data_IF_049747863550
#
_entry.id   IF_049747863550
#
_cell.length_a   1.000
_cell.length_b   1.000
_cell.length_c   1.000
_cell.angle_alpha   90.00
_cell.angle_beta   90.00
_cell.angle_gamma   90.00
#
_symmetry.space_group_name_H-M   'P 1'
#
loop_
_entity.id
_entity.type
_entity.pdbx_description
1 polymer ?
#
# COMPACT_ATOMS: atom_id res chain seq x y z
N UNK A 1 34.30 13.58 -15.19
CA UNK A 1 32.95 14.44 -14.54
C UNK A 1 31.67 13.34 -15.01
N UNK A 2 31.58 13.53 -16.03
CA UNK A 2 29.95 12.39 -16.50
C UNK A 2 30.49 10.61 -16.77
N UNK A 3 31.23 10.63 -16.51
CA UNK A 3 31.91 8.78 -16.17
C UNK A 3 31.98 8.17 -14.52
N UNK A 4 32.23 9.18 -14.09
CA UNK A 4 32.29 8.87 -12.41
C UNK A 4 30.86 9.04 -11.94
N UNK A 5 29.91 9.95 -12.63
CA UNK A 5 28.32 9.80 -12.09
C UNK A 5 28.19 8.45 -12.57
N UNK A 6 28.00 8.29 -13.94
CA UNK A 6 27.89 6.33 -13.92
C UNK A 6 27.95 5.50 -13.10
N UNK A 7 29.39 5.71 -12.78
CA UNK A 7 29.97 4.51 -12.09
C UNK A 7 28.88 4.38 -10.29
N UNK A 8 28.85 5.69 -9.97
CA UNK A 8 28.11 6.29 -8.59
C UNK A 8 26.60 5.83 -8.68
N UNK A 9 26.19 6.16 -9.77
CA UNK A 9 24.17 5.71 -10.19
C UNK A 9 24.53 4.07 -9.80
N UNK A 10 25.47 3.66 -10.64
CA UNK A 10 25.35 2.05 -10.56
C UNK A 10 25.86 1.04 -9.48
N UNK A 11 26.62 2.04 -8.67
CA UNK A 11 27.14 1.53 -7.68
C UNK A 11 26.09 1.31 -6.61
N UNK A 12 25.26 3.09 -6.45
CA UNK A 12 23.90 3.21 -5.53
C UNK A 12 22.80 1.86 -6.02
N UNK A 13 22.78 1.81 -7.24
CA UNK A 13 21.73 0.70 -7.54
C UNK A 13 22.06 -0.17 -7.32
N UNK A 14 23.15 -0.87 -7.73
CA UNK A 14 23.70 -2.41 -7.20
C UNK A 14 23.71 -2.49 -5.27
N UNK A 15 23.73 -1.19 -4.88
CA UNK A 15 23.80 -1.43 -2.95
C UNK A 15 22.42 -1.15 -2.77
N UNK A 16 21.54 -0.62 -3.28
CA UNK A 16 20.29 -0.28 -2.67
C UNK A 16 19.21 -2.15 -3.25
N UNK A 17 19.50 -2.41 -4.83
CA UNK A 17 18.48 -3.84 -5.40
C UNK A 17 19.02 -4.88 -5.24
N UNK A 18 20.82 -4.59 -5.03
CA UNK A 18 21.12 -6.47 -5.03
C UNK A 18 22.12 -6.81 -3.71
N UNK A 19 22.20 -5.56 -3.34
CA UNK A 19 23.43 -6.11 -1.98
C UNK A 19 22.18 -6.30 -0.65
N UNK A 20 21.09 -5.81 -0.68
CA UNK A 20 19.97 -5.07 -0.09
C UNK A 20 19.40 -6.15 0.22
N UNK A 21 19.11 -6.92 -1.04
CA UNK A 21 18.07 -7.86 -1.29
C UNK A 21 17.99 -9.09 -0.27
N UNK A 22 17.33 -8.82 0.89
CA UNK A 22 16.56 -9.58 1.78
C UNK A 22 15.19 -10.36 1.42
N UNK A 23 15.02 -11.36 2.51
CA UNK A 23 13.85 -11.57 2.62
C UNK A 23 12.26 -10.15 2.84
N UNK A 24 12.84 -9.46 4.07
CA UNK A 24 12.04 -8.39 4.04
C UNK A 24 11.96 -7.15 3.34
N UNK A 25 12.72 -6.96 2.02
CA UNK A 25 12.94 -6.31 0.97
C UNK A 25 11.66 -6.94 -0.35
N UNK A 26 11.63 -8.31 -0.16
CA UNK A 26 11.10 -9.00 -1.11
C UNK A 26 9.63 -8.69 -0.06
N UNK A 27 9.33 -9.16 1.12
CA UNK A 27 8.04 -8.41 1.61
C UNK A 27 7.51 -7.64 1.47
N UNK A 28 8.51 -6.22 1.75
CA UNK A 28 7.75 -4.85 1.53
C UNK A 28 8.04 -4.45 -0.10
N UNK A 29 7.97 -5.22 -1.16
CA UNK A 29 7.71 -5.36 -1.98
C UNK A 29 6.54 -5.96 -2.79
N UNK A 30 5.70 -6.80 -2.09
CA UNK A 30 4.88 -7.05 -1.86
C UNK A 30 3.73 -6.53 -1.11
N UNK A 31 4.42 -5.84 0.10
CA UNK A 31 2.95 -5.16 0.48
C UNK A 31 2.82 -4.09 -0.38
N UNK A 32 4.03 -3.32 -0.81
CA UNK A 32 3.68 -1.87 -1.48
C UNK A 32 2.95 -2.48 -2.74
N UNK A 33 2.97 -3.38 -4.05
CA UNK A 33 2.58 -3.75 -4.87
C UNK A 33 0.97 -4.17 -4.59
N UNK A 34 0.41 -5.00 -2.79
CA UNK A 34 -0.63 -4.92 -2.81
C UNK A 34 -1.46 -3.30 -2.37
N UNK A 35 -0.97 -2.82 -1.67
CA UNK A 35 -1.20 -1.30 -1.73
C UNK A 35 -1.27 -0.72 -3.11
N UNK A 36 -0.48 -0.96 -3.77
CA UNK A 36 -0.68 0.14 -5.02
C UNK A 36 -2.14 -0.94 -5.98
N UNK A 37 -2.07 -1.92 -5.94
CA UNK A 37 -3.42 -2.34 -6.61
C UNK A 37 -4.78 -1.93 -6.01
N UNK A 38 -4.76 -1.22 -4.82
CA UNK A 38 -6.33 -0.89 -4.93
C UNK A 38 -5.85 0.45 -5.58
N UNK A 39 -5.60 1.14 -5.91
CA UNK A 39 -5.68 2.04 -7.30
C UNK A 39 -5.93 1.59 -8.64
N UNK A 40 -5.46 0.34 -9.29
CA UNK A 40 -5.88 -0.23 -9.99
C UNK A 40 -7.14 -0.75 -10.11
N UNK A 41 -7.69 -1.46 -9.15
CA UNK A 41 -9.13 -1.72 -8.93
C UNK A 41 -9.74 -1.27 -9.01
N UNK A 42 -9.79 -0.26 -8.29
CA UNK A 42 -10.35 1.28 -8.01
C UNK A 42 -10.99 1.55 -9.82
N UNK A 43 -9.43 2.13 -10.40
CA UNK A 43 -9.48 2.32 -11.48
C UNK A 43 -10.48 1.65 -12.65
N UNK A 44 -10.33 0.30 -12.77
CA UNK A 44 -11.07 -0.75 -13.36
C UNK A 44 -12.47 -0.32 -13.07
N UNK A 45 -12.80 -0.57 -11.82
CA UNK A 45 -14.06 -0.77 -11.48
C UNK A 45 -14.62 0.73 -12.22
N UNK A 46 -14.46 1.71 -11.84
CA UNK A 46 -14.31 3.01 -12.12
C UNK A 46 -14.97 3.53 -13.28
N UNK A 47 -13.67 2.93 -14.57
CA UNK A 47 -13.79 2.70 -15.56
C UNK A 47 -15.01 1.72 -16.59
N UNK A 48 -15.42 0.93 -15.37
CA UNK A 48 -16.41 -0.50 -15.99
C UNK A 48 -18.04 0.70 -15.31
N UNK A 49 -17.97 1.04 -14.98
CA UNK A 49 -19.15 2.13 -13.82
C UNK A 49 -19.41 3.04 -14.74
N UNK A 50 -18.67 4.36 -15.40
CA UNK A 50 -18.52 5.57 -15.85
C UNK A 50 -18.43 6.46 -15.11
N UNK A 51 -17.92 6.23 -13.35
CA UNK A 51 -18.35 6.87 -12.59
C UNK A 51 -17.16 6.85 -11.60
N UNK A 52 -16.23 8.06 -10.88
CA UNK A 52 -15.28 7.53 -9.96
C UNK A 52 -16.17 7.31 -8.45
N UNK A 53 -15.84 6.01 -8.37
CA UNK A 53 -16.52 4.70 -7.26
C UNK A 53 -15.31 4.47 -6.12
N UNK A 54 -15.54 4.32 -5.22
CA UNK A 54 -14.59 3.29 -4.80
C UNK A 54 -14.91 2.05 -4.27
N UNK A 55 -14.50 0.99 -4.41
CA UNK A 55 -15.09 -0.34 -4.48
C UNK A 55 -15.01 -0.99 -2.86
N UNK A 56 -15.68 -1.63 -2.17
CA UNK A 56 -15.14 -2.54 -1.21
C UNK A 56 -14.18 -3.39 -1.18
N UNK A 57 -13.25 -3.70 -2.35
CA UNK A 57 -11.72 -4.01 -2.96
C UNK A 57 -10.94 -3.13 -2.37
N UNK A 58 -11.42 -1.46 -2.63
CA UNK A 58 -10.27 -0.74 -2.24
C UNK A 58 -9.87 -0.51 -0.76
N UNK A 59 -10.69 -0.91 0.57
CA UNK A 59 -10.64 -1.01 1.65
C UNK A 59 -9.91 -2.19 2.24
N UNK A 60 -10.19 -3.26 1.14
CA UNK A 60 -9.81 -4.70 1.65
C UNK A 60 -8.10 -4.73 1.52
N UNK A 61 -7.64 -3.77 0.07
CA UNK A 61 -6.47 -4.14 -0.40
C UNK A 61 -5.39 -3.01 0.42
N UNK A 62 -5.98 -1.62 0.56
CA UNK A 62 -5.55 -0.60 1.30
C UNK A 62 -5.37 -0.92 3.25
N UNK A 63 -6.17 -2.23 3.66
CA UNK A 63 -5.97 -2.60 5.00
C UNK A 63 -4.91 -3.55 4.95
N UNK A 64 -4.83 -4.54 3.68
CA UNK A 64 -3.84 -5.71 3.75
C UNK A 64 -2.54 -4.90 3.81
N UNK A 65 -2.41 -4.22 2.48
CA UNK A 65 -1.27 -3.39 1.91
C UNK A 65 -0.27 -2.43 3.21
N UNK A 66 -1.54 -1.80 3.79
CA UNK A 66 -1.66 -0.87 4.85
C UNK A 66 -0.73 -1.79 5.78
N UNK A 67 -1.01 -2.89 5.93
CA UNK A 67 -0.70 -4.07 7.65
C UNK A 67 0.23 -4.61 7.15
N UNK A 68 0.72 -4.68 5.99
CA UNK A 68 2.02 -5.70 5.28
C UNK A 68 3.32 -4.59 5.95
N UNK A 69 2.80 -3.14 5.11
CA UNK A 69 3.36 -1.71 4.84
C UNK A 69 4.14 -1.30 6.54
N UNK A 70 3.31 -1.64 7.48
CA UNK A 70 3.10 -1.48 8.55
C UNK A 70 4.21 -2.17 9.47
N UNK A 71 4.02 -3.55 9.23
CA UNK A 71 4.83 -4.90 9.69
C UNK A 71 6.31 -4.24 8.97
N UNK A 72 6.64 -4.11 7.64
CA UNK A 72 7.92 -3.75 6.98
C UNK A 72 8.71 -2.40 7.82
N UNK A 73 7.65 -1.77 8.17
CA UNK A 73 8.15 -0.47 8.78
C UNK A 73 8.65 -0.02 9.93
N UNK A 74 7.66 -1.74 10.77
CA UNK A 74 8.32 -1.94 12.45
C UNK A 74 9.60 -2.45 12.20
N UNK A 75 9.48 -3.45 11.43
CA UNK A 75 10.94 -4.60 11.18
C UNK A 75 12.49 -3.84 10.53
N UNK A 76 11.97 -2.46 9.86
CA UNK A 76 13.21 -2.26 9.23
C UNK A 76 13.12 -0.52 10.15
N UNK A 77 12.60 -0.54 11.37
CA UNK A 77 12.53 0.57 12.31
C UNK A 77 12.23 1.67 11.83
N UNK A 78 11.61 2.13 11.27
CA UNK A 78 10.95 3.30 9.99
C UNK A 78 10.35 4.25 10.59
N UNK A 79 10.18 5.26 11.62
CA UNK A 79 9.46 5.54 12.16
C UNK A 79 8.17 6.49 11.17
N UNK A 80 8.58 6.83 9.92
CA UNK A 80 7.49 7.76 9.21
C UNK A 80 6.74 7.00 8.62
N UNK A 81 7.49 5.45 8.49
CA UNK A 81 5.91 4.42 7.55
C UNK A 81 5.02 4.14 8.98
N UNK A 82 5.68 4.07 10.07
CA UNK A 82 4.67 3.06 11.14
C UNK A 82 3.83 4.38 11.45
N UNK A 83 4.22 5.84 11.60
CA UNK A 83 3.36 6.38 11.67
C UNK A 83 2.48 7.13 11.19
N UNK A 84 2.63 6.79 9.39
CA UNK A 84 1.23 6.62 8.88
C UNK A 84 0.72 5.60 8.73
N UNK A 85 0.87 4.40 8.42
CA UNK A 85 0.74 3.18 8.12
C UNK A 85 -0.31 2.55 9.60
N UNK A 86 0.06 3.24 10.85
CA UNK A 86 -0.47 3.32 12.25
C UNK A 86 -1.56 3.91 12.07
N UNK A 87 -1.73 5.11 11.45
CA UNK A 87 -2.85 6.24 11.42
C UNK A 87 -4.06 5.60 10.44
N UNK A 88 -3.58 5.32 9.26
CA UNK A 88 -3.99 4.76 7.80
C UNK A 88 -4.98 3.79 7.97
N UNK A 89 -4.32 2.56 9.18
CA UNK A 89 -5.26 1.10 9.26
C UNK A 89 -6.06 1.47 10.35
N UNK A 90 -6.42 2.45 10.93
CA UNK A 90 -7.77 3.19 11.65
C UNK A 90 -8.72 3.51 11.00
N UNK A 91 -8.24 4.53 10.08
CA UNK A 91 -9.12 4.85 8.98
C UNK A 91 -9.94 3.84 8.34
N UNK A 92 -9.53 2.93 7.76
CA UNK A 92 -9.63 2.50 6.84
C UNK A 92 -10.36 1.32 7.66
N UNK A 93 -10.05 0.97 8.46
CA UNK A 93 -11.38 0.27 9.56
C UNK A 93 -12.52 0.59 10.07
N UNK A 94 -12.21 2.56 10.28
CA UNK A 94 -13.60 3.09 10.46
C UNK A 94 -14.31 2.95 8.94
N UNK A 95 -13.42 3.27 8.54
CA UNK A 95 -14.41 3.36 6.79
C UNK A 95 -14.96 2.00 6.32
N UNK A 96 -14.54 0.91 6.80
CA UNK A 96 -15.02 -0.66 6.57
C UNK A 96 -16.04 -0.54 7.14
N UNK A 97 -16.33 0.13 8.70
CA UNK A 97 -17.60 -0.40 10.08
C UNK A 97 -18.50 0.48 9.26
N UNK A 98 -18.04 1.48 8.33
CA UNK A 98 -19.25 2.70 8.19
C UNK A 98 -19.83 2.10 6.81
N UNK A 99 -19.36 1.09 6.38
CA UNK A 99 -19.88 1.02 4.82
C UNK A 99 -20.81 -0.75 5.25
N UNK A 100 -20.67 -1.24 6.15
CA UNK A 100 -20.75 -2.68 6.73
C UNK A 100 -22.36 -1.98 7.26
N UNK A 101 -22.14 -0.94 8.46
CA UNK A 101 -23.44 -0.41 9.23
C UNK A 101 -24.85 0.21 8.09
N UNK A 102 -24.07 0.64 6.96
CA UNK A 102 -24.79 1.66 6.26
C UNK A 102 -25.91 0.30 5.55
N UNK A 103 -25.06 -1.03 5.08
CA UNK A 103 -25.83 -2.02 4.07
C UNK A 103 -26.91 -2.57 4.78
N UNK A 104 -26.28 -2.79 6.19
CA UNK A 104 -27.63 -3.08 7.40
C UNK A 104 -28.73 -2.96 7.10
N UNK A 105 -28.47 -1.02 7.47
CA UNK A 105 -29.85 -0.65 7.17
C UNK A 105 -30.22 -0.44 6.35
N UNK A 106 -29.88 -0.69 4.76
CA UNK A 106 -30.46 -0.56 3.67
C UNK A 106 -31.40 -2.09 3.22
N UNK A 107 -30.55 -3.12 3.86
CA UNK A 107 -31.14 -4.27 3.96
C UNK A 107 -32.54 -4.52 4.91
N UNK A 108 -32.79 -3.47 5.96
CA UNK A 108 -33.80 -3.56 6.90
C UNK A 108 -34.87 -2.49 6.64
N UNK A 109 -34.81 -1.79 5.37
CA UNK A 109 -35.79 -0.73 4.87
C UNK A 109 -36.60 -1.43 3.61
#
# INVERSE_FOLDING_TARGET
MIISIGHAVSDYIYDVFVLKFDFWLAFGIIAQLLFTARFLVQWLVSEREGNSVMPLSFWYFSMAGGAMTLVYGIVKREPIIIMGQALAVVIYVRNLMLIFSNRKRRSAS
#
